data_IF_973359374128
#
_entry.id   IF_973359374128
#
_cell.length_a   1.000
_cell.length_b   1.000
_cell.length_c   1.000
_cell.angle_alpha   90.00
_cell.angle_beta   90.00
_cell.angle_gamma   90.00
#
_symmetry.space_group_name_H-M   'P 1'
#
loop_
_entity.id
_entity.type
_entity.pdbx_description
1 polymer ?
#
# COMPACT_ATOMS: atom_id res chain seq x y z
N UNK A 1 -15.23 11.31 13.86
CA UNK A 1 -14.56 10.37 12.86
C UNK A 1 -13.43 10.19 13.55
N UNK A 2 -13.05 9.21 14.09
CA UNK A 2 -11.70 8.63 14.03
C UNK A 2 -11.50 7.25 12.97
N UNK A 3 -10.63 6.96 12.48
CA UNK A 3 -9.90 5.86 12.04
C UNK A 3 -9.35 5.17 13.16
N UNK A 4 -9.38 4.07 12.98
CA UNK A 4 -8.72 2.92 14.02
C UNK A 4 -7.29 3.05 12.78
N UNK A 5 -5.85 2.73 13.67
CA UNK A 5 -4.65 2.12 13.70
C UNK A 5 -5.26 1.05 12.37
N UNK A 6 -4.53 0.89 11.36
CA UNK A 6 -4.48 -0.37 10.23
C UNK A 6 -3.40 -1.54 11.75
N UNK A 7 -4.31 -2.66 11.26
CA UNK A 7 -3.75 -3.45 12.61
C UNK A 7 -3.20 -4.42 12.37
N UNK A 8 -2.54 -4.13 11.14
CA UNK A 8 -1.66 -5.50 10.68
C UNK A 8 -0.06 -4.28 10.60
N UNK A 9 0.64 -4.53 11.53
CA UNK A 9 2.02 -3.81 11.21
C UNK A 9 2.46 -3.93 9.44
N UNK A 10 3.75 -3.34 9.24
CA UNK A 10 4.36 -3.42 7.89
C UNK A 10 5.97 -4.20 8.67
N UNK A 11 6.28 -5.16 8.01
CA UNK A 11 7.52 -6.14 8.71
C UNK A 11 8.22 -5.80 7.72
N UNK A 12 8.56 -4.77 7.28
CA UNK A 12 10.22 -4.24 6.27
C UNK A 12 11.56 -4.99 6.22
N UNK A 13 11.74 -5.53 7.46
CA UNK A 13 13.04 -6.66 7.74
C UNK A 13 13.01 -8.00 7.39
N UNK A 14 11.69 -7.62 6.48
CA UNK A 14 11.55 -9.85 6.17
C UNK A 14 12.10 -8.74 4.27
N UNK A 15 12.22 -8.22 4.09
CA UNK A 15 12.53 -7.80 2.39
C UNK A 15 14.23 -7.56 2.82
N UNK A 16 15.19 -8.12 2.32
CA UNK A 16 16.80 -8.58 2.61
C UNK A 16 17.55 -8.19 1.37
N UNK A 17 17.13 -8.93 0.84
CA UNK A 17 17.94 -8.79 -0.82
C UNK A 17 18.09 -7.55 -1.74
N UNK A 18 19.13 -6.49 -2.08
CA UNK A 18 19.45 -5.57 -2.79
C UNK A 18 18.09 -5.27 -4.17
N UNK A 19 16.97 -4.92 -3.82
CA UNK A 19 16.11 -5.11 -5.16
C UNK A 19 15.52 -5.75 -5.03
N UNK A 20 15.55 -6.34 -3.93
CA UNK A 20 13.96 -7.20 -3.71
C UNK A 20 12.48 -6.19 -3.22
N UNK A 21 11.61 -6.78 -3.78
CA UNK A 21 10.25 -6.16 -3.39
C UNK A 21 9.37 -7.07 -2.90
N UNK A 22 8.69 -6.82 -1.65
CA UNK A 22 7.49 -7.73 -1.26
C UNK A 22 6.27 -6.50 -1.18
N UNK A 23 5.52 -7.32 -1.33
CA UNK A 23 3.83 -6.15 -1.84
C UNK A 23 3.07 -7.58 -0.68
N UNK A 24 2.19 -6.57 -0.11
CA UNK A 24 1.09 -7.53 0.40
C UNK A 24 -0.27 -6.25 0.44
N UNK A 25 -1.63 -6.60 0.20
CA UNK A 25 -2.97 -6.46 0.54
C UNK A 25 -2.97 -5.73 1.68
N UNK A 26 -3.80 -4.91 2.58
CA UNK A 26 -4.43 -4.22 3.37
C UNK A 26 -5.47 -4.20 3.87
N UNK A 27 -6.27 -4.01 4.77
CA UNK A 27 -7.54 -3.69 4.43
C UNK A 27 -7.98 -3.29 6.46
N UNK A 28 -8.18 -1.51 5.97
CA UNK A 28 -8.21 -0.99 7.71
C UNK A 28 -10.16 -1.16 7.94
N UNK A 29 -10.60 -0.91 8.50
CA UNK A 29 -12.00 -0.45 9.02
C UNK A 29 -12.54 0.48 9.65
N UNK A 30 -13.25 1.34 9.10
CA UNK A 30 -13.94 2.69 10.21
C UNK A 30 -14.56 2.21 11.36
N UNK A 31 -14.46 3.18 11.81
CA UNK A 31 -14.88 3.58 13.09
C UNK A 31 -16.69 3.36 13.50
N UNK A 32 -16.97 4.18 12.51
CA UNK A 32 -18.43 4.92 12.56
C UNK A 32 -18.86 4.95 11.32
N UNK A 33 -19.85 4.19 10.99
CA UNK A 33 -21.10 4.26 9.91
C UNK A 33 -22.13 2.72 9.67
N UNK A 34 -23.47 2.57 9.67
CA UNK A 34 -24.17 1.64 9.36
C UNK A 34 -23.64 0.74 8.08
N UNK A 35 -22.32 1.40 7.04
CA UNK A 35 -21.63 0.79 6.20
C UNK A 35 -20.60 0.87 6.09
N UNK A 36 -19.90 0.24 6.55
CA UNK A 36 -18.57 -0.62 7.19
C UNK A 36 -18.11 -0.39 6.07
N UNK A 37 -16.94 0.81 5.80
CA UNK A 37 -16.32 1.32 5.00
C UNK A 37 -14.81 1.34 5.22
N UNK A 38 -14.76 0.25 4.50
CA UNK A 38 -13.30 -0.47 3.93
C UNK A 38 -12.63 0.09 3.53
N UNK A 39 -11.66 0.48 4.04
CA UNK A 39 -10.14 1.46 3.26
C UNK A 39 -9.09 0.10 3.21
N UNK A 40 -8.65 0.17 1.86
CA UNK A 40 -7.92 -0.82 0.92
C UNK A 40 -6.89 -0.11 -0.18
N UNK A 41 -5.91 -0.64 0.53
CA UNK A 41 -4.46 -0.53 0.01
C UNK A 41 -3.32 -1.33 -0.08
N UNK A 42 -2.02 -1.31 -1.16
CA UNK A 42 -0.88 -2.49 -0.96
C UNK A 42 -0.10 -1.33 -0.68
N UNK A 43 0.81 -2.11 0.18
CA UNK A 43 1.65 -2.08 0.70
C UNK A 43 2.97 -2.95 0.00
N UNK A 44 4.02 -2.10 -0.52
CA UNK A 44 5.24 -2.81 -1.22
C UNK A 44 6.60 -2.15 -0.87
N UNK A 45 7.21 -2.89 -0.40
CA UNK A 45 8.61 -2.90 0.25
C UNK A 45 9.52 -3.21 -0.71
N UNK A 46 10.74 -2.09 -1.20
CA UNK A 46 11.48 -2.48 -1.84
C UNK A 46 13.14 -2.11 -1.21
N UNK A 47 13.62 -3.01 -0.79
CA UNK A 47 15.10 -3.15 -0.85
C UNK A 47 16.19 -2.21 -1.66
N UNK A 48 16.30 -0.97 -1.28
CA UNK A 48 17.28 -0.05 -2.01
C UNK A 48 18.57 -0.86 -2.19
N UNK A 49 19.69 0.02 -3.02
CA UNK A 49 21.13 -0.78 -3.35
C UNK A 49 21.90 0.53 -2.46
N UNK A 50 21.67 -0.27 -0.92
CA UNK A 50 22.59 0.62 0.13
C UNK A 50 23.36 -0.95 0.58
N UNK A 51 24.48 -0.60 0.94
CA UNK A 51 25.37 -1.57 1.27
C UNK A 51 24.97 -2.57 2.22
N UNK A 52 24.98 -3.88 2.10
CA UNK A 52 24.79 -5.05 3.16
C UNK A 52 25.40 -4.61 4.93
N UNK A 53 25.12 -4.19 5.61
CA UNK A 53 26.22 -4.34 7.13
C UNK A 53 26.89 -5.52 6.91
N UNK A 54 27.89 -5.02 6.87
CA UNK A 54 28.74 -5.65 7.04
C UNK A 54 29.24 -5.96 8.84
N UNK A 55 28.76 -6.89 9.48
CA UNK A 55 28.81 -6.98 10.76
C UNK A 55 30.87 -6.39 11.31
N UNK A 56 30.65 -5.83 12.39
CA UNK A 56 31.77 -5.25 12.56
C UNK A 56 32.50 -6.02 13.69
N UNK A 57 33.06 -7.47 12.69
CA UNK A 57 33.98 -8.16 13.29
C UNK A 57 35.35 -7.30 14.33
N UNK A 58 35.65 -6.24 13.29
CA UNK A 58 36.83 -5.16 12.96
C UNK A 58 36.42 -4.36 14.33
N UNK A 59 35.54 -4.37 15.92
CA UNK A 59 35.66 -3.39 16.55
C UNK A 59 35.29 -3.94 17.65
N UNK A 60 36.49 -3.77 18.42
CA UNK A 60 36.30 -4.11 19.70
C UNK A 60 35.01 -3.96 20.86
N UNK A 61 34.90 -5.09 21.89
CA UNK A 61 34.14 -4.55 22.69
C UNK A 61 33.14 -3.47 23.18
N UNK A 62 31.50 -3.93 23.31
CA UNK A 62 30.45 -4.10 24.46
C UNK A 62 29.27 -2.84 23.88
N UNK A 63 29.53 -2.28 22.34
CA UNK A 63 28.36 -1.69 22.66
C UNK A 63 27.68 -1.24 20.92
N UNK A 64 27.70 -2.60 20.07
CA UNK A 64 26.69 -2.86 18.84
C UNK A 64 25.32 -3.58 19.23
N UNK A 65 24.22 -3.55 19.63
CA UNK A 65 23.15 -3.83 18.92
C UNK A 65 23.08 -3.62 17.49
N UNK A 66 22.93 -4.95 16.55
CA UNK A 66 23.35 -4.04 15.41
C UNK A 66 21.78 -3.49 14.99
N UNK A 67 21.46 -2.83 14.56
CA UNK A 67 20.08 -1.89 13.77
C UNK A 67 21.04 -1.97 12.77
N UNK A 68 19.78 -2.75 11.71
CA UNK A 68 19.78 -3.45 10.22
C UNK A 68 19.31 -1.27 9.36
N UNK A 69 20.47 -1.19 9.03
CA UNK A 69 20.01 -0.09 8.27
C UNK A 69 18.69 0.19 7.75
N UNK A 70 17.89 1.52 7.91
CA UNK A 70 16.84 1.51 6.88
C UNK A 70 16.72 1.60 5.97
N UNK A 71 17.10 0.88 4.37
CA UNK A 71 17.52 1.12 2.74
C UNK A 71 16.77 1.06 2.59
N UNK A 72 15.39 1.34 2.38
CA UNK A 72 14.07 0.66 2.05
C UNK A 72 13.19 1.43 1.93
N UNK A 73 12.65 1.37 0.68
CA UNK A 73 11.58 2.42 0.21
C UNK A 73 9.87 1.54 0.63
N UNK A 74 9.18 2.12 1.49
CA UNK A 74 8.34 1.71 1.67
C UNK A 74 6.71 2.75 0.82
N UNK A 75 6.14 1.72 0.09
CA UNK A 75 4.97 2.39 -0.93
C UNK A 75 3.57 1.86 -0.20
N UNK A 76 2.83 2.87 0.00
CA UNK A 76 1.51 2.56 0.17
C UNK A 76 0.54 3.17 -0.82
N UNK A 77 0.23 2.05 -1.68
CA UNK A 77 -0.56 2.48 -3.03
C UNK A 77 -2.31 1.92 -3.14
N UNK A 78 -2.89 2.04 -3.63
CA UNK A 78 -4.28 2.32 -3.97
C UNK A 78 -4.42 0.59 -4.59
N UNK A 79 -5.42 -0.04 -4.55
CA UNK A 79 -5.52 -1.60 -4.72
C UNK A 79 -6.05 -1.10 -6.35
N UNK A 80 -6.95 -0.60 -6.57
CA UNK A 80 -7.50 -0.29 -7.90
C UNK A 80 -7.33 1.62 -8.26
N UNK A 81 -6.86 1.53 -9.55
CA UNK A 81 -7.10 3.28 -9.85
C UNK A 81 -7.67 3.02 -11.42
N UNK A 82 -9.08 4.05 -11.57
CA UNK A 82 -9.21 3.84 -12.85
C UNK A 82 -8.95 5.65 -13.26
N UNK A 83 -8.11 5.24 -14.29
CA UNK A 83 -7.32 6.29 -14.92
C UNK A 83 -8.36 6.64 -16.14
N UNK A 84 -8.93 8.11 -16.70
CA UNK A 84 -9.71 8.88 -17.41
C UNK A 84 -8.86 8.99 -18.57
N UNK A 85 -8.55 8.47 -19.67
CA UNK A 85 -8.11 8.95 -20.89
C UNK A 85 -8.10 9.69 -22.11
N UNK A 86 -9.65 9.40 -22.03
CA UNK A 86 -10.47 9.85 -22.85
C UNK A 86 -10.74 11.40 -23.15
N UNK A 87 -11.23 12.60 -24.48
CA UNK A 87 -11.07 13.60 -24.48
C UNK A 87 -12.34 13.82 -23.86
N UNK A 88 -13.05 13.34 -22.93
CA UNK A 88 -14.15 13.68 -22.12
C UNK A 88 -14.66 13.37 -21.01
N UNK A 89 -15.65 13.63 -19.89
CA UNK A 89 -15.96 12.84 -18.74
C UNK A 89 -16.32 11.69 -19.01
N UNK A 90 -15.95 10.77 -18.13
CA UNK A 90 -16.03 9.42 -18.03
C UNK A 90 -17.32 9.32 -16.98
N UNK A 91 -18.24 8.67 -16.95
CA UNK A 91 -19.17 8.07 -15.51
C UNK A 91 -19.03 6.77 -15.92
N UNK A 92 -18.18 6.15 -14.48
CA UNK A 92 -18.38 4.62 -14.02
C UNK A 92 -18.93 4.30 -12.79
N UNK A 93 -19.72 3.19 -13.04
CA UNK A 93 -19.92 2.26 -11.23
C UNK A 93 -19.04 1.13 -11.72
N UNK A 94 -18.80 0.53 -10.09
CA UNK A 94 -18.49 -0.86 -10.01
C UNK A 94 -19.68 -1.83 -10.31
N UNK A 95 -19.99 -2.87 -10.77
CA UNK A 95 -21.27 -3.62 -10.56
C UNK A 95 -20.98 -4.67 -9.31
N UNK A 96 -22.04 -4.30 -8.88
CA UNK A 96 -22.45 -4.93 -7.32
C UNK A 96 -21.63 -4.50 -6.12
N UNK A 97 -21.02 -3.34 -6.15
CA UNK A 97 -20.83 -2.48 -5.31
C UNK A 97 -21.13 -1.17 -5.22
N UNK A 98 -21.54 -0.58 -4.01
CA UNK A 98 -21.40 1.30 -3.83
C UNK A 98 -20.40 1.96 -4.01
N UNK A 99 -19.77 1.61 -5.34
CA UNK A 99 -18.92 2.77 -6.12
C UNK A 99 -18.90 2.99 -7.44
N UNK A 100 -19.16 4.54 -7.77
CA UNK A 100 -19.57 5.21 -8.68
C UNK A 100 -18.85 6.33 -8.87
N UNK A 101 -19.12 7.16 -10.24
CA UNK A 101 -18.91 8.54 -9.77
C UNK A 101 -18.41 9.12 -11.13
N UNK A 102 -17.73 10.46 -11.43
CA UNK A 102 -17.80 10.95 -12.93
C UNK A 102 -16.38 11.22 -12.54
N UNK A 103 -15.42 11.07 -14.00
CA UNK A 103 -13.85 11.90 -13.77
C UNK A 103 -13.36 12.32 -15.16
N UNK A 104 -13.07 13.31 -14.25
CA UNK A 104 -12.93 14.64 -15.90
C UNK A 104 -11.65 14.35 -17.10
N UNK A 105 -11.22 14.18 -17.75
CA UNK A 105 -10.46 14.15 -19.10
C UNK A 105 -8.95 14.23 -18.40
N UNK A 106 -8.05 13.06 -18.41
CA UNK A 106 -7.06 13.26 -17.83
C UNK A 106 -6.35 13.06 -16.50
N UNK A 107 -8.22 12.85 -15.71
CA UNK A 107 -7.53 12.45 -14.39
C UNK A 107 -7.89 10.92 -13.83
N UNK A 108 -7.72 10.76 -12.75
CA UNK A 108 -7.57 9.71 -11.87
C UNK A 108 -8.50 9.24 -10.48
N UNK A 109 -9.10 8.51 -10.85
CA UNK A 109 -9.33 8.40 -8.71
C UNK A 109 -9.06 7.11 -8.45
N UNK A 110 -8.35 6.79 -7.54
CA UNK A 110 -8.26 5.87 -6.52
C UNK A 110 -9.35 5.29 -5.42
N UNK A 111 -9.97 3.74 -5.93
CA UNK A 111 -11.19 3.40 -5.43
C UNK A 111 -10.64 2.25 -4.49
N UNK A 112 -10.38 3.17 -3.34
CA UNK A 112 -9.97 2.85 -1.66
C UNK A 112 -11.01 1.42 -1.43
N UNK A 113 -12.27 1.43 -1.83
CA UNK A 113 -13.21 0.40 -1.16
C UNK A 113 -13.18 -0.77 -1.87
N UNK A 114 -12.79 -0.87 -3.25
CA UNK A 114 -13.19 -1.80 -4.01
C UNK A 114 -12.50 -3.01 -3.60
N UNK A 115 -12.98 -4.24 -3.59
CA UNK A 115 -12.07 -5.67 -2.88
C UNK A 115 -12.04 -6.37 -3.98
N UNK A 116 -10.44 -6.31 -4.24
CA UNK A 116 -10.09 -6.94 -5.15
C UNK A 116 -9.95 -8.38 -5.38
N UNK A 117 -10.30 -9.43 -4.13
CA UNK A 117 -10.59 -11.04 -4.12
C UNK A 117 -11.87 -11.24 -4.83
N UNK A 118 -12.66 -10.48 -5.62
CA UNK A 118 -13.64 -10.61 -6.84
C UNK A 118 -13.50 -10.31 -7.60
N UNK A 119 -13.91 -11.03 -9.25
CA UNK A 119 -14.04 -9.97 -10.66
C UNK A 119 -14.52 -8.35 -9.84
N UNK A 120 -14.05 -8.00 -10.78
CA UNK A 120 -14.19 -6.27 -10.92
C UNK A 120 -14.68 -5.91 -11.88
N UNK A 121 -16.16 -5.61 -12.46
CA UNK A 121 -16.61 -5.44 -14.04
C UNK A 121 -17.06 -4.02 -13.62
N UNK A 122 -16.32 -3.08 -14.42
CA UNK A 122 -16.85 -1.67 -15.04
C UNK A 122 -17.62 -1.51 -15.84
#
# INVERSE_FOLDING_TARGET
>A
MGVFFCKTPIHWTNVQKTSEVSSSKRECHSMESENSRFFRFCVAIKKENYPDYMPSNIFSDSAKQIFRQPGHTIYLLPTVVICNLLPCELEFYVKGLPINGTLKSGKEAALHTADTSQNIEL
#
